data_IF_978565417734
#
_entry.id   IF_978565417734
#
_cell.length_a   1.000
_cell.length_b   1.000
_cell.length_c   1.000
_cell.angle_alpha   90.00
_cell.angle_beta   90.00
_cell.angle_gamma   90.00
#
_symmetry.space_group_name_H-M   'P 1'
#
loop_
_entity.id
_entity.type
_entity.pdbx_description
1 polymer ?
#
# COMPACT_ATOMS: atom_id res chain seq x y z
N UNK A 1 9.45 -51.37 71.24
CA UNK A 1 9.73 -50.35 70.77
C UNK A 1 10.10 -51.34 69.08
N UNK A 2 8.68 -50.31 68.05
CA UNK A 2 9.09 -50.78 66.72
C UNK A 2 8.12 -49.74 66.12
N UNK A 3 8.59 -48.98 65.17
CA UNK A 3 8.13 -47.95 64.27
C UNK A 3 7.65 -48.57 62.96
N UNK A 4 6.45 -48.99 62.15
CA UNK A 4 5.58 -49.15 61.09
C UNK A 4 5.43 -47.59 60.72
N UNK A 5 5.84 -46.81 59.55
CA UNK A 5 6.58 -47.83 58.35
C UNK A 5 5.94 -46.47 56.73
N UNK A 6 6.92 -46.78 55.96
CA UNK A 6 6.45 -46.43 54.51
C UNK A 6 6.27 -44.90 54.48
N UNK A 7 7.63 -44.09 54.63
CA UNK A 7 7.84 -42.66 53.76
C UNK A 7 7.61 -43.82 52.25
N UNK A 8 6.08 -43.05 51.63
CA UNK A 8 5.76 -43.68 50.46
C UNK A 8 6.03 -42.22 49.60
N UNK A 9 7.49 -42.20 49.21
CA UNK A 9 8.25 -41.83 47.78
C UNK A 9 7.18 -40.95 46.76
N UNK A 10 6.57 -39.98 47.00
CA UNK A 10 6.43 -38.86 46.06
C UNK A 10 7.54 -38.58 45.35
N UNK A 11 7.79 -39.53 44.53
CA UNK A 11 9.15 -39.55 43.11
C UNK A 11 8.08 -38.33 42.59
N UNK A 12 8.66 -37.74 42.10
CA UNK A 12 8.23 -36.91 41.01
C UNK A 12 8.57 -37.14 39.99
N UNK A 13 7.34 -37.82 39.15
CA UNK A 13 7.27 -38.57 37.70
C UNK A 13 8.41 -37.74 36.61
N UNK A 14 9.28 -38.43 36.18
CA UNK A 14 9.83 -37.43 35.32
C UNK A 14 9.50 -37.82 33.73
N UNK A 15 8.78 -36.53 34.13
CA UNK A 15 8.06 -35.90 32.53
C UNK A 15 9.03 -36.62 31.26
N UNK A 16 8.48 -37.78 30.15
CA UNK A 16 9.15 -38.48 29.26
C UNK A 16 9.44 -37.62 28.29
N UNK A 17 11.15 -37.43 27.51
CA UNK A 17 11.05 -36.85 27.05
C UNK A 17 10.27 -35.87 25.85
N UNK A 18 9.77 -37.79 25.33
CA UNK A 18 8.88 -38.05 24.18
C UNK A 18 7.22 -37.21 24.68
N UNK A 19 6.86 -37.33 25.94
CA UNK A 19 5.32 -36.36 26.04
C UNK A 19 5.85 -34.90 26.01
N UNK A 20 7.14 -34.27 26.51
CA UNK A 20 7.18 -32.81 26.23
C UNK A 20 7.50 -32.24 24.44
N UNK A 21 7.90 -33.37 23.57
CA UNK A 21 8.50 -32.89 22.18
C UNK A 21 7.12 -33.56 21.77
N UNK A 22 6.10 -33.82 22.13
CA UNK A 22 4.75 -34.13 21.14
C UNK A 22 3.84 -33.00 21.78
N UNK A 23 3.63 -32.46 22.83
CA UNK A 23 2.84 -31.31 23.36
C UNK A 23 3.71 -29.71 22.60
N UNK A 24 4.52 -30.02 22.67
CA UNK A 24 5.39 -29.08 22.01
C UNK A 24 4.77 -28.76 20.57
N UNK A 25 4.86 -30.13 19.76
CA UNK A 25 4.58 -29.92 18.28
C UNK A 25 3.03 -30.09 18.02
N UNK A 26 2.24 -30.52 18.84
CA UNK A 26 0.82 -30.37 18.85
C UNK A 26 0.08 -28.65 18.52
N UNK A 27 0.92 -27.95 19.66
CA UNK A 27 1.03 -26.70 20.50
C UNK A 27 0.99 -25.49 19.78
N UNK A 28 2.30 -26.12 18.38
CA UNK A 28 3.08 -25.38 16.90
C UNK A 28 1.98 -25.42 16.48
N UNK A 29 1.69 -26.78 16.36
CA UNK A 29 0.69 -27.41 14.58
C UNK A 29 -0.59 -26.54 14.57
N UNK A 30 -1.25 -26.35 16.04
CA UNK A 30 -2.23 -25.72 16.63
C UNK A 30 -2.14 -24.45 16.15
N UNK A 31 -0.96 -23.75 16.85
CA UNK A 31 -0.72 -22.30 16.56
C UNK A 31 -0.52 -21.81 15.15
N UNK A 32 -0.06 -23.16 14.13
CA UNK A 32 -0.18 -22.69 13.11
C UNK A 32 -1.08 -22.63 11.88
N UNK A 33 -1.91 -23.37 12.89
CA UNK A 33 -3.51 -24.05 11.74
C UNK A 33 -4.53 -22.84 11.99
N UNK A 34 -4.55 -21.91 13.37
CA UNK A 34 -4.83 -20.96 13.48
C UNK A 34 -3.91 -19.40 13.13
N UNK A 35 -3.00 -19.44 12.78
CA UNK A 35 -2.64 -18.13 11.76
C UNK A 35 -2.46 -18.17 10.54
N UNK A 36 -2.37 -19.69 9.87
CA UNK A 36 -2.58 -19.74 8.44
C UNK A 36 -3.35 -18.87 7.55
N UNK A 37 -5.07 -18.78 8.28
CA UNK A 37 -5.47 -17.87 7.42
C UNK A 37 -5.70 -16.64 7.43
N UNK A 38 -4.69 -16.12 8.54
CA UNK A 38 -4.58 -14.27 9.01
C UNK A 38 -3.25 -13.98 8.01
N UNK A 39 -2.36 -14.80 8.02
CA UNK A 39 -1.25 -14.70 7.43
C UNK A 39 -1.29 -14.57 5.56
N UNK A 40 -2.17 -15.93 4.93
CA UNK A 40 -2.98 -16.23 3.84
C UNK A 40 -3.80 -13.96 3.32
N UNK A 41 -4.33 -13.94 4.42
CA UNK A 41 -5.31 -12.55 3.84
C UNK A 41 -4.12 -11.68 3.90
N UNK A 42 -3.51 -11.29 4.90
CA UNK A 42 -2.30 -10.49 5.07
C UNK A 42 -1.44 -10.15 3.84
N UNK A 43 -0.96 -11.34 3.27
CA UNK A 43 -0.48 -11.27 1.95
C UNK A 43 -1.16 -11.14 0.75
N UNK A 44 -2.45 -11.90 0.83
CA UNK A 44 -3.20 -10.80 -0.49
C UNK A 44 -3.30 -9.25 -0.60
N UNK A 45 -3.53 -8.58 1.05
CA UNK A 45 -3.30 -7.28 1.07
C UNK A 45 -2.32 -6.50 0.63
N UNK A 46 -1.42 -7.32 1.02
CA UNK A 46 0.19 -6.63 0.69
C UNK A 46 0.87 -6.80 -0.76
N UNK A 47 0.13 -7.52 -1.56
CA UNK A 47 0.07 -7.52 -3.17
C UNK A 47 -0.40 -7.08 -3.69
N UNK A 48 -1.92 -6.80 -3.38
CA UNK A 48 -2.86 -5.77 -3.84
C UNK A 48 -2.39 -4.20 -3.50
N UNK A 49 -1.94 -4.05 -2.11
CA UNK A 49 -1.31 -2.78 -1.93
C UNK A 49 -0.07 -2.26 -2.32
N UNK A 50 0.62 -3.22 -2.85
CA UNK A 50 2.06 -2.98 -3.32
C UNK A 50 1.78 -2.29 -5.07
N UNK A 51 1.06 -3.50 -5.98
CA UNK A 51 0.46 -3.40 -6.59
C UNK A 51 -0.02 -1.34 -6.80
N UNK A 52 -0.57 -1.03 -5.71
CA UNK A 52 -1.28 0.38 -5.77
C UNK A 52 -0.30 1.19 -5.74
N UNK A 53 0.88 1.20 -4.67
CA UNK A 53 1.50 1.75 -4.44
C UNK A 53 2.50 2.24 -5.76
N UNK A 54 2.57 1.33 -6.56
CA UNK A 54 3.34 0.98 -7.92
C UNK A 54 2.88 2.35 -8.79
N UNK A 55 1.60 2.07 -8.76
CA UNK A 55 0.86 2.60 -10.01
C UNK A 55 0.67 4.39 -9.35
N UNK A 56 0.41 4.39 -7.80
CA UNK A 56 0.39 5.96 -7.47
C UNK A 56 1.80 6.27 -8.25
N UNK A 57 3.10 5.88 -7.77
CA UNK A 57 4.67 6.36 -7.66
C UNK A 57 4.48 6.56 -9.40
N UNK A 58 4.50 6.16 -10.58
CA UNK A 58 4.21 6.00 -11.40
C UNK A 58 3.29 7.18 -12.35
N UNK A 59 1.97 7.35 -11.94
CA UNK A 59 1.54 8.59 -11.08
C UNK A 59 2.28 9.90 -11.30
N UNK A 60 2.23 9.69 -9.83
CA UNK A 60 3.42 11.03 -9.40
C UNK A 60 4.67 11.32 -10.21
N UNK A 61 5.54 10.17 -10.42
CA UNK A 61 6.64 10.19 -11.34
C UNK A 61 6.19 10.99 -12.68
N UNK A 62 5.03 10.43 -13.09
CA UNK A 62 4.73 11.00 -15.00
C UNK A 62 4.28 12.43 -14.95
N UNK A 63 3.75 12.94 -14.01
CA UNK A 63 3.34 14.57 -13.66
C UNK A 63 4.54 15.33 -13.30
N UNK A 64 5.50 14.88 -12.27
CA UNK A 64 6.30 15.32 -12.25
C UNK A 64 7.62 15.73 -13.52
N UNK A 65 7.88 14.67 -13.79
CA UNK A 65 8.69 14.70 -14.94
C UNK A 65 7.60 15.72 -16.16
N UNK A 66 6.80 15.99 -16.68
CA UNK A 66 6.15 16.78 -17.19
C UNK A 66 6.08 17.90 -16.89
N UNK A 67 6.27 18.51 -15.50
CA UNK A 67 6.76 19.64 -15.11
C UNK A 67 7.85 20.42 -15.36
N UNK A 68 9.00 19.39 -15.44
CA UNK A 68 10.22 19.53 -15.63
C UNK A 68 10.79 20.26 -14.95
N UNK A 69 10.20 19.71 -13.16
CA UNK A 69 10.62 20.20 -11.99
C UNK A 69 12.68 19.56 -11.56
N UNK A 70 12.72 18.82 -12.25
CA UNK A 70 14.61 18.80 -12.80
C UNK A 70 15.24 19.70 -13.49
N UNK A 71 14.78 20.08 -14.52
CA UNK A 71 15.70 21.14 -15.41
C UNK A 71 15.18 22.80 -14.33
N UNK A 72 14.17 22.82 -14.13
CA UNK A 72 14.13 24.02 -13.18
C UNK A 72 15.00 24.48 -11.86
N UNK A 73 15.53 22.97 -10.89
CA UNK A 73 16.22 23.33 -9.87
C UNK A 73 17.34 22.60 -9.94
N UNK A 74 17.99 21.82 -11.44
CA UNK A 74 19.18 22.05 -11.28
C UNK A 74 19.63 23.56 -11.85
N UNK A 75 19.52 24.52 -12.95
CA UNK A 75 19.72 25.61 -13.52
C UNK A 75 20.53 26.34 -12.22
N UNK A 76 20.40 25.91 -10.79
CA UNK A 76 20.38 26.68 -9.78
C UNK A 76 21.32 25.76 -8.53
N UNK A 77 21.48 24.75 -8.96
CA UNK A 77 22.44 23.88 -8.54
C UNK A 77 23.65 22.85 -8.86
N UNK A 78 24.90 23.30 -8.08
CA UNK A 78 25.59 22.49 -9.30
C UNK A 78 25.41 20.88 -9.38
N UNK A 79 24.90 20.51 -8.48
CA UNK A 79 24.74 19.23 -8.14
C UNK A 79 23.42 18.95 -8.83
N UNK A 80 23.52 17.66 -9.76
CA UNK A 80 22.25 17.21 -10.48
C UNK A 80 21.50 16.38 -9.73
N UNK A 81 20.61 17.22 -8.55
CA UNK A 81 19.67 16.56 -7.30
C UNK A 81 18.32 16.19 -8.14
N UNK A 82 18.48 14.78 -8.70
CA UNK A 82 16.99 14.55 -8.87
C UNK A 82 15.92 14.55 -7.95
N UNK A 83 15.40 15.61 -7.99
CA UNK A 83 14.61 16.15 -6.86
C UNK A 83 13.40 15.13 -7.68
N UNK A 84 12.98 14.88 -8.50
CA UNK A 84 11.93 14.29 -8.85
C UNK A 84 12.08 12.84 -8.64
N UNK A 85 13.19 12.27 -8.16
CA UNK A 85 13.55 11.23 -8.15
C UNK A 85 13.71 10.79 -6.49
N UNK A 86 13.78 11.48 -5.85
CA UNK A 86 13.83 12.19 -4.34
C UNK A 86 12.48 11.98 -4.07
N UNK A 87 11.37 12.98 -4.28
CA UNK A 87 9.91 13.21 -3.74
C UNK A 87 9.03 12.02 -4.91
N UNK A 88 9.22 11.41 -5.83
CA UNK A 88 8.72 10.04 -6.04
C UNK A 88 9.06 8.61 -5.32
N UNK A 89 10.14 8.75 -4.89
CA UNK A 89 11.11 7.75 -3.83
C UNK A 89 10.03 7.75 -2.56
N UNK A 90 9.88 9.36 -1.97
CA UNK A 90 9.25 9.45 -0.86
C UNK A 90 8.16 8.72 -0.97
N UNK A 91 7.23 9.29 -1.60
CA UNK A 91 5.46 9.08 -1.59
C UNK A 91 5.80 7.71 -1.71
N UNK A 92 6.49 6.71 -2.49
CA UNK A 92 6.23 5.78 -2.91
C UNK A 92 6.72 4.83 -1.51
N UNK A 93 8.02 5.15 -0.88
CA UNK A 93 8.12 4.53 0.55
C UNK A 93 6.55 4.70 1.68
N UNK A 94 6.12 6.04 1.58
CA UNK A 94 4.89 6.33 2.39
C UNK A 94 3.90 5.33 2.21
N UNK A 95 3.34 5.49 1.12
CA UNK A 95 2.58 4.44 0.72
C UNK A 95 2.89 2.91 0.60
N UNK A 96 4.37 2.44 0.32
CA UNK A 96 4.76 1.13 1.36
C UNK A 96 4.55 1.30 2.25
N UNK A 97 4.69 1.77 3.44
CA UNK A 97 4.69 2.17 5.04
C UNK A 97 3.24 1.86 5.14
N UNK A 98 2.42 2.86 4.57
CA UNK A 98 0.90 2.50 4.98
C UNK A 98 0.55 1.01 4.59
N UNK A 99 0.59 0.37 3.35
CA UNK A 99 0.23 -0.98 2.57
C UNK A 99 1.09 -2.07 3.90
N UNK A 100 2.32 -1.75 4.43
CA UNK A 100 2.68 -2.41 5.31
C UNK A 100 2.28 -2.74 7.14
N UNK A 101 2.00 -1.72 7.46
CA UNK A 101 0.63 -1.30 8.19
C UNK A 101 -0.18 -1.96 8.01
N UNK A 102 -1.12 -1.67 6.98
CA UNK A 102 -2.32 -2.55 6.99
C UNK A 102 -2.45 -3.88 7.13
N UNK A 103 -1.11 -4.41 6.35
CA UNK A 103 -0.72 -6.21 6.20
C UNK A 103 -0.38 -6.49 7.61
N UNK A 104 0.45 -6.13 8.84
CA UNK A 104 0.20 -6.05 9.80
C UNK A 104 -1.03 -6.32 10.74
N UNK A 105 -1.68 -5.02 10.31
CA UNK A 105 -3.59 -5.44 11.08
C UNK A 105 -3.93 -6.77 10.32
N UNK A 106 -3.65 -7.01 9.35
CA UNK A 106 -4.65 -8.05 8.51
C UNK A 106 -3.84 -9.40 9.34
N UNK A 107 -2.30 -9.30 9.94
CA UNK A 107 -1.85 -10.45 10.96
C UNK A 107 -2.65 -10.10 12.18
N UNK A 108 -3.27 -9.41 12.86
CA UNK A 108 -3.77 -9.33 14.08
C UNK A 108 -3.21 -8.12 15.19
N UNK A 109 -2.08 -7.71 14.22
CA UNK A 109 -2.01 -6.23 15.36
C UNK A 109 -2.41 -5.07 15.24
N UNK A 110 -3.80 -4.69 16.71
CA UNK A 110 -4.48 -3.67 16.40
C UNK A 110 -4.11 -2.50 16.91
N UNK A 111 -4.68 -1.30 16.32
CA UNK A 111 -4.46 -0.13 17.06
C UNK A 111 -3.55 1.35 16.34
N UNK A 112 -2.92 0.38 15.67
CA UNK A 112 -1.80 1.55 15.38
C UNK A 112 -2.03 2.04 13.54
N UNK A 113 -3.57 1.75 13.19
CA UNK A 113 -4.48 1.38 11.81
C UNK A 113 -5.41 2.38 11.40
N UNK A 114 -6.27 2.56 12.39
CA UNK A 114 -7.08 3.37 12.37
C UNK A 114 -6.87 4.46 11.59
N UNK A 115 -6.14 5.37 11.25
CA UNK A 115 -5.58 6.58 10.29
C UNK A 115 -5.33 6.09 9.22
N UNK A 116 -4.79 5.08 8.72
CA UNK A 116 -4.55 4.29 7.54
C UNK A 116 -5.63 3.81 6.75
N UNK A 117 -6.83 3.06 7.81
CA UNK A 117 -7.86 2.35 7.40
C UNK A 117 -8.81 3.74 6.63
N UNK A 118 -8.68 4.67 7.46
CA UNK A 118 -9.95 5.74 7.10
C UNK A 118 -9.36 6.95 5.93
N UNK A 119 -7.62 6.29 5.88
CA UNK A 119 -7.14 7.10 4.39
C UNK A 119 -7.41 6.29 3.00
N UNK A 120 -7.78 4.88 3.75
CA UNK A 120 -8.00 3.88 2.15
C UNK A 120 -9.18 3.87 1.56
N UNK A 121 -10.20 4.12 2.74
CA UNK A 121 -11.66 4.18 2.07
C UNK A 121 -11.84 5.31 1.77
N UNK A 122 -11.42 6.57 1.92
CA UNK A 122 -10.81 7.80 1.25
C UNK A 122 -10.23 7.67 0.12
N UNK A 123 -9.29 7.39 -0.35
CA UNK A 123 -9.21 6.45 -1.08
C UNK A 123 -9.94 5.79 -2.59
N UNK A 124 -10.48 4.75 -1.90
CA UNK A 124 -11.87 4.15 -2.15
C UNK A 124 -12.86 5.31 -2.67
N UNK A 125 -13.07 5.81 -1.80
CA UNK A 125 -14.30 6.77 -2.07
C UNK A 125 -13.96 7.79 -3.72
N UNK A 126 -12.61 8.16 -3.87
CA UNK A 126 -12.07 9.13 -4.95
C UNK A 126 -11.86 8.46 -6.02
N UNK A 127 -11.96 6.89 -6.64
CA UNK A 127 -12.16 5.86 -7.53
C UNK A 127 -13.69 5.84 -8.44
N UNK A 128 -14.68 6.19 -8.02
CA UNK A 128 -15.86 6.59 -8.40
C UNK A 128 -15.44 7.99 -9.03
N UNK A 129 -15.43 9.28 -8.52
CA UNK A 129 -15.15 10.53 -8.66
C UNK A 129 -13.94 10.51 -9.68
N UNK A 130 -12.87 10.00 -9.96
CA UNK A 130 -11.87 9.74 -11.19
C UNK A 130 -12.41 8.87 -12.51
N UNK A 131 -13.58 8.04 -12.20
CA UNK A 131 -14.19 7.49 -13.63
C UNK A 131 -14.97 8.90 -14.35
N UNK A 132 -15.66 9.61 -13.21
CA UNK A 132 -16.39 10.73 -13.32
C UNK A 132 -15.62 11.29 -14.13
N UNK A 133 -14.64 11.81 -13.39
CA UNK A 133 -13.77 12.91 -13.86
C UNK A 133 -13.04 13.32 -15.20
N UNK A 134 -13.08 11.49 -15.59
CA UNK A 134 -12.37 11.12 -16.80
C UNK A 134 -13.62 11.06 -17.80
N UNK A 135 -14.63 10.91 -17.49
CA UNK A 135 -15.99 10.81 -18.58
C UNK A 135 -15.97 12.40 -19.02
N UNK A 136 -16.04 12.99 -18.14
CA UNK A 136 -16.46 14.74 -18.36
C UNK A 136 -15.12 15.17 -18.54
N UNK A 137 -14.12 15.05 -18.40
CA UNK A 137 -12.70 15.59 -19.34
C UNK A 137 -12.72 15.23 -20.37
N UNK A 138 -13.11 14.34 -20.66
CA UNK A 138 -12.98 13.73 -22.19
C UNK A 138 -14.49 14.21 -22.97
N UNK A 139 -15.59 14.36 -22.68
CA UNK A 139 -16.59 15.12 -22.91
C UNK A 139 -15.97 16.80 -23.23
N UNK A 140 -15.83 17.56 -21.87
CA UNK A 140 -15.34 18.58 -22.38
C UNK A 140 -14.53 18.67 -23.28
N UNK A 141 -13.55 18.07 -23.51
CA UNK A 141 -11.96 18.02 -24.48
C UNK A 141 -12.85 17.96 -25.91
N UNK A 142 -13.84 17.16 -26.10
CA UNK A 142 -14.49 17.00 -27.39
C UNK A 142 -14.78 18.44 -27.67
N UNK A 143 -15.46 18.96 -26.83
CA UNK A 143 -16.84 20.37 -27.18
C UNK A 143 -15.51 21.16 -27.31
N UNK A 144 -14.35 21.51 -26.93
CA UNK A 144 -13.30 22.34 -26.52
C UNK A 144 -12.45 22.43 -28.13
N UNK A 145 -12.46 21.00 -28.37
CA UNK A 145 -12.21 20.93 -30.27
C UNK A 145 -12.93 21.19 -31.03
N UNK A 146 -14.46 20.93 -30.84
CA UNK A 146 -14.97 21.37 -31.72
C UNK A 146 -15.32 23.13 -31.79
N UNK A 147 -15.32 23.98 -30.99
CA UNK A 147 -15.05 25.40 -30.41
C UNK A 147 -13.89 25.60 -31.18
N UNK A 148 -13.08 25.18 -30.61
CA UNK A 148 -11.40 25.79 -31.17
C UNK A 148 -11.66 25.53 -32.70
N UNK A 149 -12.08 24.74 -33.41
CA UNK A 149 -11.82 23.97 -34.78
C UNK A 149 -12.69 25.52 -35.34
N UNK A 150 -14.01 25.77 -34.92
CA UNK A 150 -14.80 27.19 -35.43
C UNK A 150 -13.94 28.51 -35.43
N UNK A 151 -13.26 28.59 -34.19
CA UNK A 151 -12.65 29.79 -34.23
C UNK A 151 -11.80 29.96 -34.96
N UNK A 152 -10.79 28.70 -35.08
CA UNK A 152 -10.02 28.33 -36.29
C UNK A 152 -10.08 28.83 -38.17
N UNK A 153 -11.15 28.35 -37.95
CA UNK A 153 -11.85 28.57 -39.34
C UNK A 153 -12.32 29.74 -39.54
N UNK A 154 -13.37 30.93 -38.87
CA UNK A 154 -13.46 32.36 -38.66
C UNK A 154 -12.06 33.07 -38.72
N UNK A 155 -11.05 32.42 -38.21
CA UNK A 155 -9.66 33.62 -37.89
C UNK A 155 -9.31 33.51 -39.37
N UNK A 156 -8.89 31.77 -40.05
CA UNK A 156 -8.86 31.81 -41.78
C UNK A 156 -9.34 32.54 -43.00
N UNK A 157 -10.68 32.53 -42.51
CA UNK A 157 -11.61 33.55 -43.31
C UNK A 157 -11.43 34.38 -43.19
N UNK A 158 -11.19 35.56 -42.11
CA UNK A 158 -10.20 36.99 -42.35
C UNK A 158 -9.08 37.03 -42.79
N UNK A 159 -8.41 36.16 -42.65
CA UNK A 159 -6.56 36.28 -43.16
C UNK A 159 -6.71 36.03 -45.10
N UNK A 160 -8.10 35.19 -45.36
CA UNK A 160 -8.03 35.59 -46.78
C UNK A 160 -8.37 36.38 -47.44
N UNK A 161 -8.68 37.63 -46.57
CA UNK A 161 -9.78 38.78 -47.24
C UNK A 161 -8.89 39.91 -46.93
N UNK A 162 -8.06 40.10 -46.42
CA UNK A 162 -6.75 40.78 -46.23
C UNK A 162 -5.59 40.88 -47.26
#
# INVERSE_FOLDING_TARGET
MSLPGKVKQSIPQRLPKEVAMQGFVDSFLTTLGAYLPSVLGALLIFVVGWLFAVAVKKCVAGILGRIGLDDRISDKSHEPLQVEKLLTGLVYYLILLFVLLLTLEALGVRGVLDPVMSLFDGFLGVLPNLVAATLIGVAGFVLAKILANSVLIAAKGLDKMA
#
